data_IF_647030363553
#
_entry.id   IF_647030363553
#
_cell.length_a   1.000
_cell.length_b   1.000
_cell.length_c   1.000
_cell.angle_alpha   90.00
_cell.angle_beta   90.00
_cell.angle_gamma   90.00
#
_symmetry.space_group_name_H-M   'P 1'
#
loop_
_entity.id
_entity.type
_entity.pdbx_description
1 polymer ?
#
# COMPACT_ATOMS: atom_id res chain seq x y z
N UNK A 1 8.67 11.32 -0.79
CA UNK A 1 9.36 9.75 -0.76
C UNK A 1 10.07 9.98 1.00
N UNK A 2 10.03 8.78 1.59
CA UNK A 2 10.94 9.10 3.27
C UNK A 2 12.07 9.55 2.72
N UNK A 3 12.83 10.35 3.88
CA UNK A 3 14.34 10.60 3.53
C UNK A 3 15.03 9.87 4.52
N UNK A 4 14.32 8.93 5.43
CA UNK A 4 15.24 7.60 5.80
C UNK A 4 14.58 6.73 6.20
N UNK A 5 14.81 5.32 5.61
CA UNK A 5 13.89 4.01 6.67
C UNK A 5 14.65 4.16 8.14
N UNK A 6 13.30 3.76 8.56
CA UNK A 6 13.51 3.84 10.15
C UNK A 6 14.46 2.37 10.65
N UNK A 7 15.36 2.57 11.52
CA UNK A 7 16.00 1.14 11.67
C UNK A 7 15.94 0.00 12.23
N UNK A 8 14.87 0.44 12.72
CA UNK A 8 14.12 -0.92 13.05
C UNK A 8 13.47 -1.72 11.95
N UNK A 9 13.29 -1.68 10.62
CA UNK A 9 13.15 -2.30 9.21
C UNK A 9 14.40 -2.52 8.64
N UNK A 10 15.70 -2.17 8.90
CA UNK A 10 16.83 -2.85 8.16
C UNK A 10 16.96 -4.21 8.40
N UNK A 11 16.58 -5.48 9.11
CA UNK A 11 16.81 -6.23 9.15
C UNK A 11 15.96 -7.38 8.77
N UNK A 12 14.60 -6.48 8.77
CA UNK A 12 13.97 -7.11 7.49
C UNK A 12 13.97 -7.09 6.02
N UNK A 13 14.81 -5.74 5.86
CA UNK A 13 15.23 -5.65 4.53
C UNK A 13 16.21 -6.63 4.28
N UNK A 14 17.27 -6.73 4.98
CA UNK A 14 18.47 -7.71 5.09
C UNK A 14 18.67 -8.94 4.71
N UNK A 15 17.46 -9.08 5.52
CA UNK A 15 16.51 -10.65 5.36
C UNK A 15 15.69 -10.80 4.16
N UNK A 16 15.18 -9.77 2.89
CA UNK A 16 14.64 -9.58 1.67
C UNK A 16 13.15 -10.10 2.30
N UNK A 17 12.33 -9.82 3.75
CA UNK A 17 11.22 -9.67 3.79
C UNK A 17 10.03 -8.11 3.52
N UNK A 18 11.12 -7.19 2.88
CA UNK A 18 10.22 -6.22 3.00
C UNK A 18 10.94 -5.83 1.62
N UNK A 19 10.12 -5.54 0.60
CA UNK A 19 10.12 -5.00 -0.82
C UNK A 19 9.84 -3.47 -1.09
N UNK A 20 10.65 -2.98 -0.47
CA UNK A 20 10.54 -1.41 -0.63
C UNK A 20 10.19 -0.85 -2.44
N UNK A 21 9.55 -0.75 -3.38
CA UNK A 21 9.14 0.47 -4.38
C UNK A 21 9.17 1.31 -4.28
N UNK A 22 9.76 2.29 -5.08
CA UNK A 22 9.85 3.50 -4.97
C UNK A 22 10.37 4.17 -6.17
N UNK A 23 9.70 4.98 -7.15
CA UNK A 23 9.63 5.72 -8.67
C UNK A 23 9.94 7.47 -8.29
N UNK A 24 11.25 7.97 -8.70
CA UNK A 24 10.80 9.39 -9.32
C UNK A 24 11.68 10.06 -10.47
N UNK A 25 11.05 10.45 -11.35
CA UNK A 25 12.09 11.57 -12.14
C UNK A 25 10.80 12.38 -12.48
N UNK A 26 9.87 13.71 -11.93
CA UNK A 26 9.47 14.35 -12.33
C UNK A 26 7.84 14.07 -13.16
N UNK A 27 7.01 13.19 -12.98
CA UNK A 27 5.48 13.47 -13.07
C UNK A 27 4.72 13.11 -11.90
N UNK A 28 3.69 14.11 -12.05
CA UNK A 28 3.00 13.81 -10.68
C UNK A 28 2.38 12.56 -11.03
N UNK A 29 2.34 11.36 -10.26
CA UNK A 29 1.94 10.21 -10.22
C UNK A 29 0.30 10.18 -10.90
N UNK A 30 -0.38 10.06 -11.86
CA UNK A 30 -1.45 10.14 -11.61
C UNK A 30 -2.22 9.30 -10.93
N UNK A 31 -3.68 9.58 -10.46
CA UNK A 31 -4.46 8.87 -9.16
C UNK A 31 -5.02 8.02 -9.71
N UNK A 32 -4.74 7.60 -10.92
CA UNK A 32 -4.74 5.74 -11.68
C UNK A 32 -3.38 5.55 -11.61
N UNK A 33 -2.31 5.74 -11.67
CA UNK A 33 -1.36 5.30 -11.42
C UNK A 33 -1.03 4.60 -9.61
N UNK A 34 -1.22 5.59 -8.69
CA UNK A 34 -0.92 5.30 -7.72
C UNK A 34 -2.48 4.46 -7.27
N UNK A 35 -3.40 4.41 -7.57
CA UNK A 35 -4.63 3.29 -7.30
C UNK A 35 -4.12 1.82 -8.19
N UNK A 36 -3.67 1.29 -9.31
CA UNK A 36 -3.52 0.63 -9.91
C UNK A 36 -2.26 -0.34 -8.95
N UNK A 37 -1.44 0.24 -8.58
CA UNK A 37 -0.35 0.06 -7.92
C UNK A 37 -0.45 -0.50 -5.94
N UNK A 38 -1.70 0.09 -5.29
CA UNK A 38 -2.29 0.00 -4.57
C UNK A 38 -3.21 -1.22 -4.73
N UNK A 39 -4.27 -1.67 -5.85
CA UNK A 39 -4.74 -2.81 -5.85
C UNK A 39 -3.47 -4.20 -6.63
N UNK A 40 -2.28 -3.53 -7.32
CA UNK A 40 -1.70 -4.62 -7.52
C UNK A 40 -0.84 -5.20 -5.84
N UNK A 41 -0.26 -4.37 -5.40
CA UNK A 41 -0.08 -4.77 -3.87
C UNK A 41 -1.09 -5.73 -3.01
N UNK A 42 -1.93 -5.29 -2.67
CA UNK A 42 -3.08 -6.18 -2.47
C UNK A 42 -3.55 -7.22 -2.30
N UNK A 43 -3.18 -7.59 -4.12
CA UNK A 43 -3.85 -8.87 -4.55
C UNK A 43 -2.69 -9.91 -4.16
N UNK A 44 -1.83 -9.95 -3.48
CA UNK A 44 -0.76 -10.02 -3.28
C UNK A 44 -0.29 -10.66 -1.93
N UNK A 45 -0.99 -9.37 -1.07
CA UNK A 45 -0.99 -9.20 0.17
C UNK A 45 -1.90 -11.05 0.76
N UNK A 46 -1.03 -11.44 2.28
CA UNK A 46 -1.30 -11.62 3.06
C UNK A 46 -2.50 -11.50 4.09
N UNK A 47 -2.22 -10.16 4.34
CA UNK A 47 -2.86 -9.00 5.33
C UNK A 47 -2.98 -7.70 4.53
N UNK A 48 -4.08 -6.64 4.82
CA UNK A 48 -4.20 -5.73 4.17
C UNK A 48 -4.24 -4.19 5.41
N UNK A 49 -2.90 -3.93 6.08
CA UNK A 49 -3.42 -2.35 7.29
C UNK A 49 -3.21 -1.08 6.20
N UNK A 50 -4.61 -0.14 6.61
CA UNK A 50 -4.89 0.59 5.64
C UNK A 50 -4.31 2.12 7.21
N UNK A 51 -3.94 3.12 6.91
CA UNK A 51 -3.76 4.28 7.34
C UNK A 51 -5.22 4.81 7.42
N UNK A 52 -5.84 6.09 7.68
CA UNK A 52 -7.15 6.10 8.08
C UNK A 52 -7.39 7.35 6.75
N UNK A 53 -8.61 7.38 6.20
CA UNK A 53 -8.77 8.16 4.71
C UNK A 53 -9.99 8.93 4.91
N UNK A 54 -10.05 9.57 3.83
CA UNK A 54 -11.49 10.64 4.07
C UNK A 54 -12.27 9.49 3.07
N UNK A 55 -14.23 9.77 2.75
CA UNK A 55 -14.64 9.06 2.07
C UNK A 55 -14.45 9.34 0.71
N UNK A 56 -13.61 10.34 0.23
CA UNK A 56 -13.29 10.66 -1.32
C UNK A 56 -12.06 9.85 -1.61
N UNK A 57 -11.38 8.81 -1.05
CA UNK A 57 -10.14 8.52 -1.50
C UNK A 57 -10.41 7.34 -2.14
N UNK A 58 -9.90 6.72 -3.69
CA UNK A 58 -9.77 5.90 -3.94
C UNK A 58 -9.32 4.80 -3.63
N UNK A 59 -8.61 4.36 -1.83
CA UNK A 59 -9.11 3.38 -1.04
C UNK A 59 -10.06 3.21 -0.13
N UNK A 60 -11.28 4.18 -0.71
CA UNK A 60 -12.33 3.68 0.00
C UNK A 60 -13.33 2.24 -0.91
N UNK A 61 -12.77 2.54 -2.14
CA UNK A 61 -13.26 1.65 -3.00
C UNK A 61 -12.80 0.55 -2.93
N UNK A 62 -11.11 0.51 -2.71
CA UNK A 62 -10.61 -0.68 -2.61
C UNK A 62 -10.47 -1.38 -0.96
N UNK A 63 -11.08 -0.82 -0.04
CA UNK A 63 -11.64 -1.06 1.20
C UNK A 63 -12.37 -1.82 1.12
N UNK A 64 -13.89 -1.50 0.81
CA UNK A 64 -15.03 -2.06 0.52
C UNK A 64 -15.17 -3.15 -0.18
N UNK A 65 -13.99 -2.93 -1.56
CA UNK A 65 -14.09 -4.53 -2.22
C UNK A 65 -13.28 -5.54 -1.35
N UNK A 66 -12.55 -5.30 -0.69
CA UNK A 66 -11.92 -6.40 0.12
C UNK A 66 -12.27 -6.85 1.11
N UNK A 67 -13.49 -6.05 1.55
CA UNK A 67 -14.18 -6.32 3.41
C UNK A 67 -15.52 -7.23 2.70
N UNK A 68 -15.78 -6.97 1.50
CA UNK A 68 -17.38 -7.42 1.35
C UNK A 68 -17.35 -8.94 -0.25
N UNK A 69 -15.82 -8.86 -0.31
CA UNK A 69 -15.63 -9.62 -2.08
C UNK A 69 -13.99 -10.38 -1.64
N UNK A 70 -13.62 -10.29 -1.10
CA UNK A 70 -12.34 -11.04 -0.33
C UNK A 70 -12.18 -11.71 0.69
N UNK A 71 -11.31 -12.97 0.77
CA UNK A 71 -10.64 -13.31 1.89
C UNK A 71 -9.55 -12.89 2.56
N UNK A 72 -8.51 -11.95 1.52
CA UNK A 72 -7.48 -11.42 2.58
C UNK A 72 -8.16 -10.42 3.59
N UNK A 73 -7.78 -10.08 4.66
CA UNK A 73 -8.52 -9.44 6.08
C UNK A 73 -7.51 -8.10 5.70
N UNK A 74 -8.42 -7.16 5.86
CA UNK A 74 -8.02 -5.96 5.83
C UNK A 74 -8.63 -4.78 6.97
N UNK A 75 -7.73 -4.32 7.52
CA UNK A 75 -8.15 -3.65 9.04
C UNK A 75 -7.50 -1.80 8.28
N UNK A 76 -8.33 -1.04 9.20
CA UNK A 76 -7.59 0.53 9.39
C UNK A 76 -7.37 0.31 10.70
N UNK A 77 -5.97 1.16 10.70
CA UNK A 77 -5.31 1.56 11.65
C UNK A 77 -5.57 2.79 12.61
#
# INVERSE_FOLDING_TARGET
MYKRIPAEYQEAIDEGRILIVSVRNNCRHSNDSAETRNWNVARFADEIFMSPFDRNSLLSTMYYTYTHYSKTPITIL
#
